data_IF_951663639204
#
_entry.id   IF_951663639204
#
_cell.length_a   1.000
_cell.length_b   1.000
_cell.length_c   1.000
_cell.angle_alpha   90.00
_cell.angle_beta   90.00
_cell.angle_gamma   90.00
#
_symmetry.space_group_name_H-M   'P 1'
#
loop_
_entity.id
_entity.type
_entity.pdbx_description
1 polymer ?
#
# COMPACT_ATOMS: atom_id res chain seq x y z
N UNK A 1 7.30 -23.74 -21.20
CA UNK A 1 6.50 -23.22 -19.93
C UNK A 1 5.36 -23.71 -20.38
N UNK A 2 4.32 -23.97 -18.96
CA UNK A 2 3.11 -24.54 -19.40
C UNK A 2 2.07 -23.90 -18.39
N UNK A 3 2.19 -22.47 -19.46
CA UNK A 3 0.77 -21.56 -18.82
C UNK A 3 -0.31 -21.80 -18.50
N UNK A 4 -0.99 -21.45 -17.30
CA UNK A 4 -2.22 -21.84 -16.80
C UNK A 4 -2.89 -20.86 -16.36
N UNK A 5 -4.20 -20.85 -16.04
CA UNK A 5 -4.65 -19.64 -15.32
C UNK A 5 -6.20 -19.45 -14.79
N UNK A 6 -6.56 -18.87 -13.40
CA UNK A 6 -7.65 -19.32 -12.91
C UNK A 6 -7.73 -17.93 -11.91
N UNK A 7 -9.33 -17.75 -11.79
CA UNK A 7 -9.48 -16.73 -10.99
C UNK A 7 -9.01 -16.88 -9.12
N UNK A 8 -8.73 -15.77 -8.64
CA UNK A 8 -8.13 -15.57 -7.48
C UNK A 8 -9.15 -16.34 -6.55
N UNK A 9 -8.80 -16.84 -5.52
CA UNK A 9 -9.49 -18.04 -4.84
C UNK A 9 -9.00 -17.06 -2.88
N UNK A 10 -9.51 -15.92 -2.40
CA UNK A 10 -8.63 -15.47 -1.09
C UNK A 10 -8.63 -16.53 -0.03
N UNK A 11 -9.12 -17.63 0.04
CA UNK A 11 -8.97 -18.37 1.75
C UNK A 11 -7.94 -19.22 1.33
N UNK A 12 -7.52 -19.79 0.09
CA UNK A 12 -6.62 -20.56 -0.62
C UNK A 12 -5.45 -19.79 -1.08
N UNK A 13 -5.66 -18.61 -1.78
CA UNK A 13 -4.39 -18.50 -2.42
C UNK A 13 -3.81 -17.41 -2.14
N UNK A 14 -4.01 -16.44 -0.53
CA UNK A 14 -3.56 -15.64 -0.14
C UNK A 14 -2.41 -15.66 0.05
N UNK A 15 -1.66 -16.66 1.23
CA UNK A 15 -0.64 -16.89 1.32
C UNK A 15 0.07 -17.10 0.17
N UNK A 16 0.34 -18.10 -0.70
CA UNK A 16 0.80 -18.28 -1.84
C UNK A 16 0.94 -17.03 -3.00
N UNK A 17 0.22 -15.85 -3.17
CA UNK A 17 0.36 -14.75 -3.66
C UNK A 17 1.11 -13.40 -2.92
N UNK A 18 1.36 -13.88 -1.48
CA UNK A 18 1.90 -12.70 -0.21
C UNK A 18 3.05 -13.41 -0.63
N UNK A 19 3.64 -14.68 -0.70
CA UNK A 19 4.90 -15.07 -1.08
C UNK A 19 5.35 -15.32 -2.61
N UNK A 20 4.65 -14.68 -3.68
CA UNK A 20 4.77 -14.51 -4.56
C UNK A 20 5.49 -12.75 -4.73
N UNK A 21 4.40 -12.06 -4.09
CA UNK A 21 5.13 -10.58 -4.46
C UNK A 21 6.15 -10.19 -3.83
N UNK A 22 6.59 -11.24 -2.53
CA UNK A 22 7.70 -11.15 -1.74
C UNK A 22 8.62 -11.26 -2.62
N UNK A 23 8.63 -12.17 -3.51
CA UNK A 23 9.76 -13.14 -4.59
C UNK A 23 10.16 -12.18 -5.73
N UNK A 24 8.81 -11.52 -5.48
CA UNK A 24 9.04 -10.57 -7.27
C UNK A 24 9.64 -9.16 -6.81
N UNK A 25 9.81 -8.70 -5.33
CA UNK A 25 9.36 -7.40 -4.98
C UNK A 25 11.28 -7.17 -5.53
N UNK A 26 10.63 -5.76 -6.15
CA UNK A 26 11.94 -4.46 -6.20
C UNK A 26 11.43 -2.93 -6.31
N UNK A 27 12.62 -2.50 -5.50
CA UNK A 27 12.09 -0.89 -5.20
C UNK A 27 11.87 -0.18 -5.48
N UNK A 28 11.48 -0.33 -6.71
CA UNK A 28 11.17 0.74 -8.13
C UNK A 28 10.16 -0.17 -8.73
N UNK A 29 9.16 -0.65 -7.63
CA UNK A 29 8.20 -1.49 -8.31
C UNK A 29 8.05 -2.48 -9.78
N UNK A 30 9.04 -2.35 -10.96
CA UNK A 30 8.94 -2.86 -11.92
C UNK A 30 8.15 -4.29 -12.33
N UNK A 31 8.00 -5.06 -11.04
CA UNK A 31 7.45 -6.46 -11.08
C UNK A 31 5.61 -6.27 -10.87
N UNK A 32 5.43 -5.32 -9.90
CA UNK A 32 4.67 -4.78 -9.02
C UNK A 32 4.62 -4.13 -7.86
N UNK A 33 3.18 -4.20 -7.10
CA UNK A 33 3.23 -3.34 -5.88
C UNK A 33 4.10 -4.75 -4.42
N UNK A 34 4.61 -4.20 -3.77
CA UNK A 34 4.75 -5.09 -2.87
C UNK A 34 4.08 -5.59 -1.89
N UNK A 35 4.05 -6.96 -1.62
CA UNK A 35 3.24 -7.31 -0.68
C UNK A 35 2.00 -7.15 0.40
N UNK A 36 2.58 -6.31 0.89
CA UNK A 36 1.28 -5.63 2.09
C UNK A 36 0.84 -4.29 1.51
N UNK A 37 0.89 -3.93 0.39
CA UNK A 37 0.03 -3.18 -0.49
C UNK A 37 -1.33 -4.16 -0.36
N UNK A 38 -1.22 -5.12 -1.03
CA UNK A 38 -2.67 -5.88 -1.51
C UNK A 38 -3.20 -6.82 0.05
N UNK A 39 -2.47 -6.42 0.98
CA UNK A 39 -2.65 -7.64 2.23
C UNK A 39 -3.50 -6.26 3.47
N UNK A 40 -3.05 -5.42 3.30
CA UNK A 40 -3.44 -4.02 4.06
C UNK A 40 -4.75 -3.38 3.08
N UNK A 41 -4.79 -3.68 1.73
CA UNK A 41 -5.78 -3.56 0.97
C UNK A 41 -7.28 -4.40 1.48
N UNK A 42 -7.00 -5.80 1.39
CA UNK A 42 -7.73 -6.72 1.68
C UNK A 42 -8.55 -7.12 3.26
N UNK A 43 -7.27 -6.49 4.18
CA UNK A 43 -7.73 -6.41 5.52
C UNK A 43 -8.65 -5.22 5.90
N UNK A 44 -8.47 -3.95 5.17
CA UNK A 44 -9.05 -3.00 5.15
C UNK A 44 -10.76 -3.29 5.02
N UNK A 45 -11.77 -2.59 5.97
CA UNK A 45 -12.85 -2.33 5.65
C UNK A 45 -13.23 -1.36 4.28
N UNK A 46 -12.59 -0.49 3.88
CA UNK A 46 -13.14 0.15 2.82
C UNK A 46 -12.58 0.01 1.43
N UNK A 47 -12.64 -1.77 1.64
CA UNK A 47 -11.97 -1.97 0.26
C UNK A 47 -12.98 -3.31 0.11
N UNK A 48 -13.83 -2.55 -0.98
CA UNK A 48 -15.34 -3.28 -1.71
C UNK A 48 -14.35 -4.30 -1.99
N UNK A 49 -14.63 -5.70 -1.04
CA UNK A 49 -13.97 -7.06 -1.62
C UNK A 49 -15.11 -8.16 -1.94
N UNK A 50 -16.65 -7.59 -2.49
CA UNK A 50 -17.10 -8.20 -3.78
C UNK A 50 -16.94 -8.82 -4.69
N UNK A 51 -16.22 -8.30 -5.52
CA UNK A 51 -15.61 -8.52 -6.75
C UNK A 51 -13.86 -9.15 -6.92
N UNK A 52 -13.28 -9.62 -5.57
CA UNK A 52 -12.28 -10.34 -5.92
C UNK A 52 -11.95 -11.19 -6.46
N UNK A 53 -13.28 -12.06 -6.50
CA UNK A 53 -13.17 -13.48 -7.44
C UNK A 53 -12.91 -13.02 -8.72
N UNK A 54 -12.87 -11.46 -8.98
CA UNK A 54 -12.53 -11.51 -10.80
C UNK A 54 -10.87 -11.28 -10.85
N UNK A 55 -10.16 -10.92 -9.50
CA UNK A 55 -8.93 -11.19 -9.45
C UNK A 55 -8.26 -12.51 -10.38
N UNK A 56 -6.78 -12.66 -11.23
CA UNK A 56 -6.53 -13.97 -11.40
C UNK A 56 -5.18 -13.83 -11.72
N UNK A 57 -4.82 -15.33 -11.25
CA UNK A 57 -3.70 -15.78 -10.84
C UNK A 57 -3.03 -16.53 -12.53
N UNK A 58 -1.82 -16.36 -12.98
CA UNK A 58 -1.08 -17.28 -13.78
C UNK A 58 0.13 -18.21 -13.44
N UNK A 59 0.27 -19.26 -13.96
CA UNK A 59 0.86 -19.94 -13.21
C UNK A 59 1.92 -20.81 -14.83
N UNK A 60 3.24 -20.98 -14.35
CA UNK A 60 3.97 -21.77 -15.01
C UNK A 60 4.23 -23.29 -13.95
N UNK A 61 3.16 -24.40 -14.69
CA UNK A 61 3.13 -25.73 -13.64
C UNK A 61 2.43 -24.87 -12.39
N UNK A 62 2.77 -25.29 -11.33
CA UNK A 62 2.51 -24.63 -10.03
C UNK A 62 2.68 -23.43 -9.47
N UNK A 63 3.88 -22.71 -10.36
CA UNK A 63 4.58 -21.62 -10.07
C UNK A 63 4.18 -20.31 -10.28
N UNK A 64 3.47 -19.27 -9.17
CA UNK A 64 2.79 -18.31 -9.63
C UNK A 64 3.67 -17.53 -10.38
N UNK A 65 3.23 -16.72 -11.35
CA UNK A 65 4.06 -16.07 -12.19
C UNK A 65 3.78 -14.65 -12.59
N UNK A 66 2.45 -14.60 -12.59
CA UNK A 66 1.37 -13.06 -12.90
C UNK A 66 -0.02 -13.25 -11.83
N UNK A 67 -0.13 -11.86 -11.79
CA UNK A 67 -1.35 -11.83 -11.01
C UNK A 67 -2.08 -10.57 -11.67
N UNK A 68 -3.35 -10.42 -12.35
CA UNK A 68 -4.05 -8.97 -12.02
C UNK A 68 -5.01 -8.79 -11.01
N UNK A 69 -5.29 -7.77 -10.52
CA UNK A 69 -6.26 -7.79 -9.13
C UNK A 69 -6.74 -5.99 -9.32
N UNK A 70 -7.47 -5.80 -8.43
CA UNK A 70 -7.79 -4.17 -8.60
C UNK A 70 -7.68 -4.17 -6.44
N UNK A 71 -7.93 -3.17 -6.21
CA UNK A 71 -7.93 -2.22 -5.13
C UNK A 71 -9.35 -1.71 -4.73
N UNK A 72 -8.49 0.05 -4.58
CA UNK A 72 -9.75 0.95 -4.14
C UNK A 72 -9.62 2.30 -5.63
N UNK A 73 -10.46 2.31 -6.26
CA UNK A 73 -11.72 2.20 -6.51
C UNK A 73 -11.41 0.63 -7.18
N UNK A 74 -12.58 -0.22 -6.99
CA UNK A 74 -12.75 -1.74 -7.93
C UNK A 74 -12.47 -1.63 -9.23
N UNK A 75 -12.11 -0.63 -9.71
CA UNK A 75 -12.02 0.28 -11.03
C UNK A 75 -10.40 0.46 -11.70
N UNK A 76 -9.43 0.47 -10.75
CA UNK A 76 -7.76 0.27 -10.51
C UNK A 76 -7.76 -1.07 -10.69
N UNK A 77 -6.99 -1.07 -11.61
CA UNK A 77 -6.60 -2.69 -11.83
C UNK A 77 -4.70 -2.36 -11.84
N UNK A 78 -4.58 -3.26 -10.75
CA UNK A 78 -2.99 -3.77 -10.84
C UNK A 78 -2.50 -4.73 -11.39
N UNK A 79 -1.52 -4.72 -11.49
CA UNK A 79 -0.50 -5.73 -12.44
C UNK A 79 0.57 -6.43 -11.55
N UNK A 80 1.12 -7.81 -11.31
CA UNK A 80 1.90 -8.21 -10.52
C UNK A 80 2.88 -9.14 -12.02
N UNK A 81 3.92 -9.59 -12.17
CA UNK A 81 4.58 -9.94 -13.21
C UNK A 81 6.05 -10.18 -12.64
N UNK A 82 6.45 -11.52 -12.86
CA UNK A 82 7.78 -12.58 -12.82
C UNK A 82 8.59 -11.96 -13.81
N UNK A 83 9.86 -11.88 -13.70
CA UNK A 83 10.95 -11.57 -14.48
C UNK A 83 10.90 -12.97 -15.30
N UNK A 84 10.75 -12.35 -16.97
CA UNK A 84 10.99 -13.87 -17.70
C UNK A 84 9.76 -14.36 -18.34
N UNK A 85 8.78 -13.75 -17.28
CA UNK A 85 7.11 -13.93 -18.19
C UNK A 85 6.42 -12.96 -18.65
N UNK A 86 7.26 -11.48 -19.29
CA UNK A 86 6.63 -10.87 -20.17
C UNK A 86 6.11 -10.65 -21.08
N UNK A 87 5.86 -11.83 -21.98
CA UNK A 87 5.02 -12.52 -22.88
C UNK A 87 3.78 -12.46 -22.64
N UNK A 88 3.51 -12.47 -21.47
CA UNK A 88 2.11 -12.81 -20.62
C UNK A 88 1.54 -11.06 -20.52
N UNK A 89 2.37 -10.32 -20.83
CA UNK A 89 1.86 -8.87 -20.65
C UNK A 89 0.60 -8.56 -21.05
N UNK A 90 -0.07 -9.03 -22.99
CA UNK A 90 -0.86 -8.64 -23.48
C UNK A 90 -2.05 -9.51 -23.10
N UNK A 91 -2.00 -10.72 -22.65
CA UNK A 91 -3.14 -11.34 -22.14
C UNK A 91 -3.26 -10.94 -21.03
N UNK A 92 -2.77 -10.14 -20.02
CA UNK A 92 -3.34 -9.46 -18.94
C UNK A 92 -3.79 -8.37 -19.13
N UNK A 93 -3.39 -7.64 -20.03
CA UNK A 93 -4.47 -5.90 -20.34
C UNK A 93 -5.24 -6.49 -21.34
N UNK A 94 -5.23 -7.88 -21.96
CA UNK A 94 -6.75 -8.46 -22.66
C UNK A 94 -7.83 -8.79 -21.53
N UNK A 95 -7.24 -9.39 -20.42
CA UNK A 95 -7.86 -9.60 -19.01
C UNK A 95 -8.83 -8.66 -18.42
N UNK A 96 -8.09 -7.72 -17.84
CA UNK A 96 -8.16 -6.52 -17.43
C UNK A 96 -9.47 -5.39 -18.10
N UNK A 97 -9.01 -5.39 -19.30
CA UNK A 97 -10.21 -4.81 -19.92
C UNK A 97 -11.59 -5.82 -20.59
N UNK A 98 -11.41 -7.07 -20.38
CA UNK A 98 -12.70 -8.05 -20.61
C UNK A 98 -12.76 -8.55 -19.44
N UNK A 99 -12.46 -8.64 -18.00
CA UNK A 99 -13.02 -9.29 -16.82
C UNK A 99 -13.20 -8.91 -15.62
N UNK A 100 -12.20 -7.20 -15.64
CA UNK A 100 -11.94 -6.50 -14.52
C UNK A 100 -13.09 -5.54 -14.29
N UNK A 101 -13.33 -5.31 -13.32
CA UNK A 101 -14.39 -4.48 -13.21
C UNK A 101 -14.60 -3.19 -13.60
N UNK A 102 -15.75 -2.58 -13.58
CA UNK A 102 -15.57 -1.18 -14.93
C UNK A 102 -16.98 -0.63 -14.03
N UNK A 103 -17.14 0.68 -13.60
CA UNK A 103 -18.07 1.30 -13.43
C UNK A 103 -18.58 2.67 -14.74
N UNK A 104 -19.51 2.52 -14.92
CA UNK A 104 -20.01 3.36 -15.98
C UNK A 104 -19.59 3.27 -17.36
N UNK A 105 -18.89 1.89 -17.28
CA UNK A 105 -18.22 1.33 -18.45
C UNK A 105 -16.85 2.03 -18.83
N UNK A 106 -15.94 2.47 -17.35
CA UNK A 106 -14.89 3.27 -17.26
C UNK A 106 -14.26 1.94 -16.33
N UNK A 107 -12.80 1.89 -16.53
CA UNK A 107 -11.88 1.61 -15.38
C UNK A 107 -10.43 2.20 -15.99
N UNK A 108 -9.83 2.04 -14.96
CA UNK A 108 -8.13 2.47 -15.29
C UNK A 108 -7.49 1.28 -15.07
N UNK A 109 -6.14 1.27 -15.74
CA UNK A 109 -4.94 0.53 -15.68
C UNK A 109 -4.04 1.35 -14.63
N UNK A 110 -3.64 0.84 -13.49
CA UNK A 110 -2.47 1.16 -13.08
C UNK A 110 -1.32 0.36 -12.94
N UNK A 111 -0.18 1.04 -13.94
CA UNK A 111 1.08 0.74 -14.42
C UNK A 111 2.50 1.63 -13.94
N UNK A 112 3.05 1.08 -13.24
CA UNK A 112 4.18 1.67 -12.65
C UNK A 112 5.50 2.09 -13.76
N UNK A 113 5.91 2.86 -13.86
CA UNK A 113 6.64 3.30 -15.05
C UNK A 113 8.09 2.30 -15.47
N UNK A 114 8.18 1.79 -14.27
CA UNK A 114 8.94 0.53 -14.41
C UNK A 114 8.65 -0.17 -15.38
N UNK A 115 7.34 -0.87 -15.40
CA UNK A 115 7.17 -1.99 -15.53
C UNK A 115 6.84 -2.10 -17.36
N UNK A 116 7.93 -2.10 -18.12
CA UNK A 116 8.24 -1.66 -19.57
C UNK A 116 6.85 -2.65 -20.56
N UNK A 117 6.64 -4.13 -20.41
CA UNK A 117 6.36 -4.87 -20.93
C UNK A 117 4.67 -4.53 -20.83
N UNK A 118 4.08 -4.23 -19.85
CA UNK A 118 3.04 -3.76 -19.24
C UNK A 118 2.39 -2.59 -20.08
N UNK A 119 3.45 -1.01 -19.97
CA UNK A 119 3.33 -0.66 -20.72
C UNK A 119 2.68 -0.88 -22.19
N UNK A 120 3.72 -1.32 -23.07
CA UNK A 120 3.84 -1.49 -24.21
C UNK A 120 2.47 -2.32 -24.92
N UNK A 121 2.13 -3.12 -23.96
CA UNK A 121 0.44 -4.01 -24.26
C UNK A 121 -0.38 -2.98 -24.10
N UNK A 122 -0.35 -2.34 -22.79
CA UNK A 122 -1.48 -1.37 -22.80
C UNK A 122 -1.18 -0.15 -23.86
N UNK A 123 -0.27 0.27 -24.53
CA UNK A 123 -0.16 1.10 -26.00
C UNK A 123 -0.92 0.40 -26.77
N UNK A 124 -0.15 -0.83 -26.88
CA UNK A 124 -0.67 -1.64 -28.40
C UNK A 124 -2.10 -1.70 -28.36
N UNK A 125 -2.93 -2.40 -27.34
CA UNK A 125 -4.20 -1.82 -26.53
C UNK A 125 -4.80 -0.77 -27.36
N UNK A 126 -4.27 0.28 -27.19
CA UNK A 126 -5.00 1.57 -27.35
C UNK A 126 -5.38 2.40 -26.03
N UNK A 127 -4.76 2.00 -25.18
CA UNK A 127 -4.52 2.75 -23.56
C UNK A 127 -3.57 4.22 -23.73
N UNK A 128 -3.97 4.99 -23.21
CA UNK A 128 -2.90 6.31 -23.16
C UNK A 128 -3.17 6.81 -21.66
N UNK A 129 -1.72 7.13 -20.84
CA UNK A 129 -1.56 7.78 -19.99
C UNK A 129 -2.18 8.87 -19.68
N UNK A 130 -3.05 8.90 -18.83
CA UNK A 130 -4.20 10.30 -18.58
C UNK A 130 -3.18 11.18 -17.50
N UNK A 131 -2.68 10.14 -16.35
CA UNK A 131 -2.04 11.05 -15.14
C UNK A 131 -1.31 10.21 -14.77
N UNK A 132 -0.34 10.95 -13.84
CA UNK A 132 0.72 10.05 -12.66
C UNK A 132 1.53 11.07 -11.97
N UNK A 133 1.82 10.24 -10.67
CA UNK A 133 3.07 11.05 -10.01
C UNK A 133 3.64 10.24 -9.51
N UNK A 134 4.42 10.82 -8.76
CA UNK A 134 6.11 9.80 -7.92
C UNK A 134 5.76 9.79 -6.45
N UNK A 135 5.63 8.50 -6.14
CA UNK A 135 5.53 7.85 -5.05
C UNK A 135 7.27 7.77 -4.52
N UNK A 136 7.11 8.37 -3.21
CA UNK A 136 8.79 8.53 -2.77
C UNK A 136 9.70 7.63 -1.95
N UNK A 137 10.12 7.05 -1.75
CA UNK A 137 11.22 5.90 -0.92
C UNK A 137 12.28 6.60 -0.11
N UNK A 138 12.68 6.69 1.28
CA UNK A 138 13.44 7.04 1.77
C UNK A 138 14.38 5.98 2.10
N UNK A 139 15.91 6.08 1.70
CA UNK A 139 16.86 5.28 2.06
C UNK A 139 17.30 4.76 3.18
N UNK A 140 17.60 4.46 4.24
CA UNK A 140 18.00 4.28 5.48
C UNK A 140 19.44 4.33 5.72
N UNK A 141 20.16 4.47 4.58
CA UNK A 141 21.50 4.80 4.86
C UNK A 141 21.84 6.02 5.06
N UNK A 142 20.87 7.39 5.12
CA UNK A 142 20.50 8.54 5.71
C UNK A 142 20.06 8.55 7.08
N UNK A 143 20.54 8.63 8.14
CA UNK A 143 19.75 8.69 9.31
C UNK A 143 18.52 9.79 9.57
N UNK A 144 17.51 8.95 9.99
CA UNK A 144 16.13 9.98 10.06
C UNK A 144 15.79 10.54 11.81
N UNK A 145 16.25 11.75 11.93
CA UNK A 145 16.27 12.10 13.67
C UNK A 145 15.42 13.26 13.40
N UNK A 146 14.22 13.08 13.83
CA UNK A 146 12.85 14.35 14.62
C UNK A 146 12.92 14.01 15.95
N UNK A 147 12.99 15.56 16.67
CA UNK A 147 12.48 15.31 17.98
C UNK A 147 10.72 15.30 17.80
N UNK A 148 10.07 14.73 18.98
CA UNK A 148 8.81 14.96 19.66
C UNK A 148 8.81 16.30 19.88
N UNK A 149 8.00 17.22 19.30
CA UNK A 149 7.25 18.55 19.83
C UNK A 149 6.75 18.54 21.65
N UNK A 150 7.25 19.53 22.31
CA UNK A 150 6.87 19.39 23.97
C UNK A 150 5.17 19.42 23.47
N UNK A 151 4.61 18.74 24.63
CA UNK A 151 2.81 18.48 24.78
C UNK A 151 2.80 17.24 24.17
N UNK A 152 3.68 16.86 23.69
CA UNK A 152 3.22 15.42 23.16
C UNK A 152 4.14 14.07 23.22
N UNK A 153 3.48 12.57 23.25
CA UNK A 153 4.58 11.72 23.89
C UNK A 153 4.11 10.69 22.92
N UNK A 154 5.17 9.81 22.76
CA UNK A 154 4.78 8.30 22.10
C UNK A 154 3.56 7.54 23.18
N UNK A 155 2.92 6.79 22.39
CA UNK A 155 2.31 5.88 22.99
C UNK A 155 2.58 4.85 23.53
N UNK A 156 2.44 4.15 24.68
CA UNK A 156 2.82 2.60 24.82
C UNK A 156 2.12 1.50 24.15
N UNK A 157 3.18 0.65 23.84
CA UNK A 157 2.91 -0.51 23.32
C UNK A 157 1.79 -1.91 24.44
N UNK A 158 1.26 -2.11 24.11
CA UNK A 158 0.31 -2.56 22.48
C UNK A 158 -0.88 -1.09 22.68
N UNK A 159 -0.73 -0.56 20.79
CA UNK A 159 -1.99 0.40 20.84
C UNK A 159 -3.06 0.25 21.23
N UNK A 160 -3.61 0.95 21.52
CA UNK A 160 -5.27 1.22 22.02
C UNK A 160 -6.07 1.31 20.26
N UNK A 161 -6.57 0.38 19.65
CA UNK A 161 -7.12 -0.07 18.75
C UNK A 161 -8.09 0.75 18.48
N UNK A 162 -9.26 1.39 19.66
CA UNK A 162 -10.42 2.26 19.17
C UNK A 162 -9.43 3.54 19.40
N UNK A 163 -8.83 4.12 20.04
CA UNK A 163 -8.05 5.38 19.54
C UNK A 163 -7.24 5.73 18.36
N UNK A 164 -6.73 4.40 17.80
CA UNK A 164 -5.83 4.37 16.57
C UNK A 164 -7.29 4.64 15.33
N UNK A 165 -8.22 4.25 15.22
CA UNK A 165 -9.71 4.14 14.69
C UNK A 165 -10.06 5.87 14.37
N UNK A 166 -10.25 6.36 15.57
CA UNK A 166 -10.29 7.56 15.96
C UNK A 166 -9.55 8.43 15.36
N UNK A 167 -8.20 8.42 15.45
CA UNK A 167 -7.54 9.12 15.03
C UNK A 167 -7.30 9.19 13.74
N UNK A 168 -7.38 7.84 13.02
CA UNK A 168 -7.27 8.05 11.50
C UNK A 168 -8.85 8.50 10.84
N UNK A 169 -10.04 8.56 11.57
CA UNK A 169 -11.44 8.73 10.70
C UNK A 169 -11.09 10.23 11.06
N UNK A 170 -10.60 10.97 12.23
CA UNK A 170 -10.27 12.28 11.72
C UNK A 170 -9.43 13.01 11.35
N UNK A 171 -7.93 12.07 10.84
CA UNK A 171 -6.90 12.17 10.40
C UNK A 171 -7.01 12.46 9.08
N UNK A 172 -7.61 11.60 8.40
CA UNK A 172 -8.26 11.50 6.74
C UNK A 172 -9.62 12.32 6.89
N UNK A 173 -9.60 13.05 7.41
CA UNK A 173 -11.01 14.00 7.30
C UNK A 173 -12.34 13.55 7.42
N UNK A 174 -12.45 12.15 7.80
CA UNK A 174 -13.88 11.31 7.40
C UNK A 174 -14.95 12.23 8.25
N UNK A 175 -14.52 12.79 9.21
CA UNK A 175 -15.58 13.19 10.05
C UNK A 175 -16.52 14.27 9.66
N UNK A 176 -15.65 14.98 8.58
CA UNK A 176 -16.34 16.58 7.97
C UNK A 176 -16.87 15.99 6.99
N UNK A 177 -17.24 14.61 6.34
CA UNK A 177 -17.60 14.26 5.20
C UNK A 177 -19.34 13.34 6.15
N UNK A 178 -18.51 12.71 6.74
CA UNK A 178 -19.67 11.37 7.03
C UNK A 178 -20.05 11.20 8.75
N UNK A 179 -19.49 12.47 9.00
CA UNK A 179 -19.58 12.80 10.64
C UNK A 179 -18.92 12.38 11.83
N UNK A 180 -19.32 12.82 12.96
CA UNK A 180 -18.06 11.88 14.11
C UNK A 180 -17.91 10.67 14.33
N UNK A 181 -16.77 10.39 14.73
CA UNK A 181 -16.73 8.77 15.07
C UNK A 181 -17.59 7.95 15.85
N UNK A 182 -17.77 6.87 15.31
CA UNK A 182 -19.26 5.85 15.67
C UNK A 182 -18.91 5.33 16.38
N UNK A 183 -17.99 4.75 17.22
CA UNK A 183 -16.95 3.93 17.55
C UNK A 183 -16.64 2.35 17.07
N UNK A 184 -16.74 2.32 15.56
CA UNK A 184 -16.13 1.18 15.04
C UNK A 184 -14.77 1.18 14.72
N UNK A 185 -14.40 0.12 15.01
CA UNK A 185 -13.35 -0.26 15.26
C UNK A 185 -12.35 -1.26 14.20
N UNK A 186 -13.45 -1.94 13.26
CA UNK A 186 -12.81 -2.57 12.57
C UNK A 186 -12.37 -1.65 11.40
N UNK A 187 -12.37 -0.44 11.37
CA UNK A 187 -11.62 0.95 10.06
C UNK A 187 -10.33 0.57 10.67
N UNK A 188 -9.44 0.17 11.65
CA UNK A 188 -7.86 -0.25 11.51
C UNK A 188 -8.05 -1.78 11.92
N UNK A 189 -8.92 -1.94 12.91
CA UNK A 189 -8.26 -2.92 13.46
C UNK A 189 -8.63 -4.79 12.82
N UNK A 190 -8.75 -4.33 11.65
CA UNK A 190 -8.43 -5.74 10.31
C UNK A 190 -7.62 -5.93 10.18
N UNK A 191 -6.80 -4.72 10.40
CA UNK A 191 -4.90 -3.98 9.93
C UNK A 191 -4.41 -4.52 10.53
N UNK A 192 -4.53 -4.81 11.94
CA UNK A 192 -3.87 -5.63 13.07
C UNK A 192 -3.97 -7.14 13.18
N UNK A 193 -5.30 -7.77 13.47
CA UNK A 193 -5.29 -9.01 12.87
C UNK A 193 -4.87 -9.53 11.23
N UNK A 194 -4.54 -9.05 10.57
CA UNK A 194 -3.58 -9.17 9.28
C UNK A 194 -2.73 -10.42 9.53
N UNK A 195 -2.81 -11.41 8.65
CA UNK A 195 -1.60 -12.35 8.92
C UNK A 195 -0.61 -12.21 8.64
N UNK A 196 0.40 -11.19 8.30
CA UNK A 196 1.80 -10.66 7.79
C UNK A 196 1.43 -9.56 8.92
N UNK A 197 0.65 -8.79 9.35
CA UNK A 197 0.57 -8.04 10.11
C UNK A 197 1.85 -7.55 11.43
N UNK A 198 2.37 -6.32 11.18
CA UNK A 198 3.40 -6.34 12.36
C UNK A 198 3.14 -4.71 13.27
N UNK A 199 1.90 -5.01 13.56
CA UNK A 199 0.97 -3.62 14.50
C UNK A 199 2.03 -3.30 15.52
N UNK A 200 2.62 -4.20 16.20
CA UNK A 200 3.63 -4.17 17.37
C UNK A 200 4.62 -3.20 17.18
N UNK A 201 5.05 -2.49 15.90
CA UNK A 201 5.80 -1.67 15.34
C UNK A 201 4.85 -0.63 15.25
N UNK A 202 3.73 -0.11 14.51
CA UNK A 202 3.10 0.80 14.78
C UNK A 202 3.73 1.86 15.90
N UNK A 203 3.43 3.38 15.13
CA UNK A 203 3.31 4.23 16.48
C UNK A 203 2.55 5.57 16.65
N UNK A 204 1.98 5.47 16.99
CA UNK A 204 0.94 6.34 17.78
C UNK A 204 1.49 7.48 18.49
N UNK A 205 1.03 8.69 18.36
CA UNK A 205 1.74 10.24 19.06
C UNK A 205 -0.01 10.78 19.94
N UNK A 206 0.64 10.73 21.22
CA UNK A 206 -0.70 11.31 21.92
C UNK A 206 -0.98 12.72 22.62
N UNK A 207 -1.56 13.54 22.71
CA UNK A 207 -1.25 14.78 23.23
C UNK A 207 -1.15 14.53 25.05
N UNK A 208 -1.45 15.77 25.54
CA UNK A 208 -1.65 15.64 27.25
C UNK A 208 -2.77 15.22 27.66
N UNK A 209 -3.99 15.37 27.09
CA UNK A 209 -5.54 14.31 27.04
C UNK A 209 -5.27 12.98 26.81
N UNK A 210 -4.27 12.87 26.66
CA UNK A 210 -3.77 10.83 25.68
C UNK A 210 -4.90 10.53 25.04
N UNK A 211 -5.25 11.98 24.11
CA UNK A 211 -5.67 11.12 22.76
C UNK A 211 -4.84 10.88 21.61
N UNK A 212 -4.74 10.21 20.72
CA UNK A 212 -3.99 9.79 19.40
C UNK A 212 -4.63 10.60 18.63
N UNK A 213 -3.20 11.69 18.44
CA UNK A 213 -3.12 12.88 17.36
C UNK A 213 -2.62 12.24 16.16
N UNK A 214 -1.59 11.92 16.04
CA UNK A 214 -0.98 11.18 14.84
C UNK A 214 -0.60 9.59 15.29
N UNK A 215 -1.10 9.36 14.02
CA UNK A 215 -1.19 7.80 13.86
C UNK A 215 -0.10 7.11 12.52
N UNK A 216 0.77 6.10 12.50
CA UNK A 216 1.56 6.06 11.32
C UNK A 216 1.96 4.21 11.44
N UNK A 217 1.03 3.61 10.38
CA UNK A 217 1.61 1.97 10.31
C UNK A 217 2.79 1.75 9.91
N UNK A 218 2.53 0.17 10.23
CA UNK A 218 4.20 -0.33 9.91
C UNK A 218 3.66 -1.98 9.31
N UNK A 219 4.18 -2.07 7.85
CA UNK A 219 4.06 -3.05 7.25
C UNK A 219 5.78 -3.80 7.17
N UNK A 220 6.62 -4.45 7.82
CA UNK A 220 7.60 -4.83 8.12
C UNK A 220 7.94 -6.12 7.40
N UNK A 221 8.62 -6.39 6.10
CA UNK A 221 8.70 -7.75 5.38
C UNK A 221 10.44 -7.96 5.21
N UNK A 222 10.57 -9.05 6.01
CA UNK A 222 12.60 -9.12 6.45
C UNK A 222 12.79 -9.19 5.08
N UNK A 223 12.27 -10.36 4.02
CA UNK A 223 12.88 -10.74 2.71
C UNK A 223 13.17 -9.35 2.02
N UNK A 224 11.89 -8.48 2.05
CA UNK A 224 12.73 -7.37 0.57
C UNK A 224 13.06 -6.59 1.58
N UNK A 225 12.89 -6.61 3.13
CA UNK A 225 14.50 -5.52 4.08
C UNK A 225 13.01 -3.59 3.76
N UNK A 226 11.77 -4.20 3.58
CA UNK A 226 10.92 -2.97 3.17
C UNK A 226 9.97 -2.86 4.79
N UNK A 227 10.53 -1.37 4.78
CA UNK A 227 9.55 -0.57 6.00
C UNK A 227 8.58 -0.32 5.36
N UNK A 228 7.17 -0.95 4.98
CA UNK A 228 6.07 -0.44 3.84
C UNK A 228 5.42 0.39 5.31
N UNK A 229 5.33 1.59 5.00
CA UNK A 229 4.86 3.25 5.96
C UNK A 229 3.00 3.05 5.62
N UNK A 230 2.39 2.51 6.31
CA UNK A 230 0.88 2.58 5.90
C UNK A 230 -0.08 2.44 6.92
N UNK A 231 -0.86 3.01 7.25
CA UNK A 231 -1.60 4.09 7.10
C UNK A 231 -0.43 5.16 7.63
N UNK A 232 -0.51 7.01 7.19
CA UNK A 232 0.25 7.87 7.90
C UNK A 232 -0.54 9.31 8.01
N UNK A 233 -1.64 9.69 9.44
CA UNK A 233 -2.09 10.15 9.22
C UNK A 233 -1.96 11.18 10.60
N UNK A 234 -2.51 12.73 10.87
CA UNK A 234 -2.63 13.37 11.72
C UNK A 234 -3.54 14.12 11.39
N UNK A 235 -3.90 14.34 12.63
CA UNK A 235 -5.90 15.11 13.25
C UNK A 235 -5.55 16.46 12.55
N UNK A 236 -6.32 17.12 12.24
CA UNK A 236 -6.24 18.79 11.83
C UNK A 236 -5.51 19.36 12.44
N UNK A 237 -6.41 19.77 13.73
CA UNK A 237 -6.29 20.58 14.67
C UNK A 237 -4.51 20.52 15.30
N UNK A 238 -3.63 19.51 14.98
CA UNK A 238 -2.45 18.84 15.58
C UNK A 238 -1.55 18.58 14.23
N UNK A 239 -2.03 19.28 13.12
CA UNK A 239 -0.98 19.53 12.15
C UNK A 239 0.06 20.48 12.03
N UNK A 240 0.84 20.32 10.94
CA UNK A 240 1.98 21.52 11.37
C UNK A 240 2.69 21.44 12.22
N UNK A 241 2.55 20.80 13.28
CA UNK A 241 2.96 20.52 14.39
C UNK A 241 4.41 19.66 14.03
N UNK A 242 4.84 18.96 13.17
CA UNK A 242 5.90 18.10 13.05
C UNK A 242 5.85 16.43 13.50
N UNK A 243 4.53 16.46 14.17
CA UNK A 243 3.95 14.98 14.43
C UNK A 243 4.41 13.63 13.71
N UNK A 244 3.91 13.97 12.74
CA UNK A 244 4.11 12.87 11.20
C UNK A 244 5.74 12.76 11.43
N UNK A 245 6.47 13.84 11.13
CA UNK A 245 7.89 13.86 10.44
C UNK A 245 8.33 12.86 12.11
N UNK A 246 7.95 12.79 13.31
CA UNK A 246 8.44 12.50 14.43
C UNK A 246 7.92 10.81 14.48
N UNK A 247 6.69 10.70 14.07
CA UNK A 247 6.15 9.65 13.97
C UNK A 247 6.87 8.31 12.91
N UNK A 248 7.45 8.94 11.76
CA UNK A 248 8.36 8.52 10.85
C UNK A 248 9.57 8.32 11.35
N UNK A 249 10.34 9.38 12.05
CA UNK A 249 11.46 8.83 12.65
C UNK A 249 11.80 8.06 13.46
N UNK A 250 10.65 7.88 14.48
CA UNK A 250 10.34 6.79 15.58
C UNK A 250 10.04 5.49 14.78
N UNK A 251 9.45 4.85 13.44
CA UNK A 251 9.23 3.83 12.63
C UNK A 251 10.56 3.65 12.22
N UNK A 252 11.25 4.96 11.68
CA UNK A 252 12.83 4.28 11.46
C UNK A 252 13.66 3.74 12.23
N UNK A 253 13.48 4.17 13.62
CA UNK A 253 14.08 3.75 14.99
C UNK A 253 13.97 2.27 15.59
N UNK A 254 12.81 1.93 15.02
CA UNK A 254 12.08 0.75 14.78
C UNK A 254 12.73 -0.85 14.36
N UNK A 255 12.57 0.24 12.92
CA UNK A 255 13.13 -0.58 11.71
C UNK A 255 14.44 -0.99 11.22
N UNK A 256 15.05 0.16 11.59
CA UNK A 256 16.45 -0.19 11.09
C UNK A 256 17.51 -1.17 11.54
N UNK A 257 17.19 -1.49 12.84
CA UNK A 257 17.78 -2.58 13.79
C UNK A 257 17.03 -4.00 13.63
N UNK A 258 16.10 -4.18 12.58
CA UNK A 258 15.85 -5.65 12.03
C UNK A 258 16.34 -5.63 10.81
N UNK A 259 17.07 -4.73 10.25
CA UNK A 259 17.83 -4.98 9.01
C UNK A 259 17.18 -4.02 7.57
N UNK A 260 16.35 -3.34 7.76
CA UNK A 260 15.18 -2.49 7.00
C UNK A 260 16.39 -1.47 6.13
N UNK A 261 16.26 -1.47 4.88
CA UNK A 261 16.79 -0.65 4.26
C UNK A 261 16.55 0.70 3.34
N UNK A 262 15.09 0.58 3.29
CA UNK A 262 14.17 1.57 3.36
C UNK A 262 12.60 1.61 3.46
N UNK A 263 11.96 2.64 3.10
CA UNK A 263 10.74 3.02 3.72
C UNK A 263 9.86 3.61 2.57
N UNK A 264 9.16 2.95 2.41
CA UNK A 264 7.84 3.79 1.10
C UNK A 264 7.13 5.19 2.28
N UNK A 265 6.98 6.06 0.76
CA UNK A 265 5.96 7.32 1.77
C UNK A 265 4.94 7.27 0.90
N UNK A 266 4.75 8.54 0.04
CA UNK A 266 3.37 8.68 -0.88
C UNK A 266 4.05 9.80 -1.67
N UNK A 267 2.79 10.52 -2.42
CA UNK A 267 3.36 11.54 -3.37
C UNK A 267 3.64 12.83 -2.65
N UNK A 268 2.85 13.31 -1.80
CA UNK A 268 2.67 14.19 -1.08
C UNK A 268 4.20 15.14 -0.45
N UNK A 269 4.48 16.69 -1.06
CA UNK A 269 5.47 17.33 -0.88
C UNK A 269 6.05 16.99 0.64
N UNK A 270 5.01 16.55 1.23
CA UNK A 270 5.62 16.68 2.92
C UNK A 270 7.08 15.40 2.97
N UNK A 271 6.28 14.89 2.20
CA UNK A 271 8.45 13.37 2.28
C UNK A 271 9.21 14.06 1.62
N UNK A 272 9.55 14.95 0.96
CA UNK A 272 10.54 15.79 0.06
C UNK A 272 11.39 16.51 1.67
N UNK A 273 10.50 17.31 2.55
CA UNK A 273 10.88 17.60 3.54
C UNK A 273 11.46 16.87 4.79
N UNK A 274 11.30 15.37 4.70
CA UNK A 274 11.65 14.20 5.53
C UNK A 274 12.68 13.38 4.81
N UNK A 275 13.12 14.03 3.64
CA UNK A 275 14.56 13.36 3.12
C UNK A 275 13.79 11.83 2.07
N UNK A 276 12.84 11.81 1.73
CA UNK A 276 12.02 11.05 1.08
C UNK A 276 12.96 11.28 -0.53
N UNK A 277 12.84 10.54 -1.72
CA UNK A 277 12.99 10.70 -2.82
C UNK A 277 12.29 10.32 -4.02
N UNK A 278 11.70 10.93 -5.11
CA UNK A 278 11.30 10.39 -6.40
C UNK A 278 11.67 9.11 -6.90
N UNK A 279 10.77 7.99 -6.12
CA UNK A 279 11.34 6.36 -6.76
C UNK A 279 10.48 5.80 -7.87
N UNK A 280 9.41 5.27 -7.63
CA UNK A 280 8.30 4.84 -8.07
C UNK A 280 7.13 5.67 -8.98
N UNK A 281 7.49 5.94 -10.14
CA UNK A 281 6.09 6.50 -11.30
C UNK A 281 4.52 5.47 -11.36
N UNK A 282 3.79 5.87 -10.28
CA UNK A 282 2.68 5.95 -10.67
C UNK A 282 2.32 5.92 -12.09
N UNK A 283 1.55 5.59 -12.93
CA UNK A 283 0.97 6.14 -14.25
C UNK A 283 -1.01 5.51 -14.03
N UNK A 284 -1.52 6.53 -14.42
CA UNK A 284 -2.99 6.02 -14.70
C UNK A 284 -3.15 5.89 -16.00
N UNK A 285 -3.65 4.80 -16.46
CA UNK A 285 -3.97 4.54 -17.70
C UNK A 285 -5.66 4.87 -18.41
N UNK A 286 -5.88 4.88 -19.46
CA UNK A 286 -7.54 4.73 -19.46
C UNK A 286 -7.71 4.76 -21.40
N UNK A 287 -9.29 4.59 -21.73
CA UNK A 287 -9.22 4.13 -22.62
C UNK A 287 -10.49 4.80 -23.35
#
# INVERSE_FOLDING_TARGET
MNITHRQYRILSDHIAVYQFMLEIYECDWRNGVPAPFLEYALSSDWMDKSLVHRNRIWFDDDKIVALVFYENPVTDVYFSLRPGYECLAEEMIAYAETCMPKKEGKQRLVIFGAQKALTAAAQKAGWHKEFGYWEKVRDFAVPLERKLPKGYRFASAPLDVAKCCECCWKGFGHEAEEGPWDGDTEYTGGLATAPHSTAHLDVAIENEDGEYVCYAGMWWTPENKLAYMEPLCTVPEHRRKGLAAAAMAELYRRTKPLGATHMTGGGDPFYDKVGFKPEIEWAFWVK
#
